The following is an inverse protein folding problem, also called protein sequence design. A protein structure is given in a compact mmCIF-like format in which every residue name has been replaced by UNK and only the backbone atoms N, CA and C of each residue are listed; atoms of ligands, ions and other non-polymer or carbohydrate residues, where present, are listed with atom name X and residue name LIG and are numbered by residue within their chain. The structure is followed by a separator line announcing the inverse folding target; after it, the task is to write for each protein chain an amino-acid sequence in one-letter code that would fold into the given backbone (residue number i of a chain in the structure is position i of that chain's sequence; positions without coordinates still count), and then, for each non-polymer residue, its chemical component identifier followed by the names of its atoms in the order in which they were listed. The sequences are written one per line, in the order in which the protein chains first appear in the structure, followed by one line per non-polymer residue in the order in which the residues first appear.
data_IF_430630567364
#
_entry.id   IF_430630567364
#
_cell.length_a   1.000
_cell.length_b   1.000
_cell.length_c   1.000
_cell.angle_alpha   90.00
_cell.angle_beta   90.00
_cell.angle_gamma   90.00
#
_symmetry.space_group_name_H-M   'P 1'
#
loop_
_entity.id
_entity.type
_entity.pdbx_description
1 polymer ?
#
# COMPACT_ATOMS: atom_id res chain seq x y z
N UNK A 1 -10.14 -10.69 14.67
CA UNK A 1 -9.56 -11.90 15.31
C UNK A 1 -7.96 -10.99 15.81
N UNK A 2 -7.61 -10.53 17.31
CA UNK A 2 -6.24 -9.91 17.12
C UNK A 2 -4.99 -11.48 16.69
N UNK A 3 -3.94 -11.11 15.95
CA UNK A 3 -3.00 -11.43 15.30
C UNK A 3 -3.17 -11.57 13.77
N UNK A 4 -3.52 -10.95 12.97
CA UNK A 4 -3.27 -10.55 11.81
C UNK A 4 -2.60 -9.63 11.22
N UNK A 5 -1.10 -9.82 10.98
CA UNK A 5 0.19 -8.74 10.85
C UNK A 5 0.11 -7.22 9.79
N UNK A 6 -1.51 -7.21 9.53
CA UNK A 6 -1.71 -5.47 9.76
C UNK A 6 -2.10 -4.89 11.06
N UNK A 7 -1.42 -5.09 11.97
CA UNK A 7 -1.09 -4.62 13.12
C UNK A 7 -0.37 -3.11 13.03
N UNK A 8 -1.68 -2.13 12.81
CA UNK A 8 -0.93 -0.81 13.03
C UNK A 8 -0.80 -0.31 14.40
N UNK A 9 -0.64 0.67 15.37
CA UNK A 9 -0.69 0.93 16.51
C UNK A 9 -1.72 1.85 16.16
N UNK A 10 -2.99 1.97 17.30
CA UNK A 10 -4.14 2.28 17.55
C UNK A 10 -4.38 3.56 16.86
N UNK A 11 -2.84 4.75 17.46
CA UNK A 11 -2.99 6.40 16.83
C UNK A 11 -3.12 5.68 15.54
N UNK A 12 -2.09 5.21 14.63
CA UNK A 12 -2.28 5.08 13.12
C UNK A 12 -3.37 5.05 12.54
N UNK A 13 -4.43 3.84 13.60
CA UNK A 13 -5.66 3.12 12.95
C UNK A 13 -6.50 4.30 13.13
N UNK A 14 -6.54 5.20 14.09
CA UNK A 14 -7.38 6.50 14.17
C UNK A 14 -6.73 7.87 12.80
N UNK A 15 -5.56 7.63 12.75
CA UNK A 15 -5.52 9.07 11.70
C UNK A 15 -6.04 8.43 10.56
N UNK A 16 -5.20 7.31 9.97
CA UNK A 16 -5.61 6.99 8.69
C UNK A 16 -7.51 6.48 8.21
N UNK A 17 -8.42 6.19 9.18
CA UNK A 17 -9.52 6.27 9.31
C UNK A 17 -9.96 7.73 8.64
N UNK A 18 -9.64 8.62 9.08
CA UNK A 18 -9.68 10.06 8.12
C UNK A 18 -9.23 10.42 6.76
N UNK A 19 -8.39 9.83 6.21
CA UNK A 19 -7.92 9.80 5.29
C UNK A 19 -8.33 9.17 3.78
N UNK A 20 -8.72 10.36 3.51
CA UNK A 20 -10.27 9.76 1.98
C UNK A 20 -9.05 9.69 0.78
N UNK A 21 -8.14 10.77 0.63
CA UNK A 21 -6.92 10.14 -0.33
C UNK A 21 -5.52 9.87 -0.14
N UNK A 22 -5.39 9.02 -0.38
CA UNK A 22 -3.79 8.37 0.37
C UNK A 22 -2.51 8.48 -0.76
N UNK A 23 -1.16 9.21 -0.72
CA UNK A 23 -0.33 8.86 -0.95
C UNK A 23 0.59 7.81 -0.33
N UNK A 24 1.34 6.37 -0.73
CA UNK A 24 1.39 5.71 0.29
C UNK A 24 2.82 5.21 -0.48
N UNK A 25 3.93 5.44 0.46
CA UNK A 25 5.12 4.60 -0.06
C UNK A 25 5.27 3.53 0.94
N UNK A 26 6.58 2.92 0.77
CA UNK A 26 7.23 1.81 1.84
C UNK A 26 9.25 1.44 1.66
N UNK A 27 9.24 1.09 2.68
CA UNK A 27 11.00 0.86 3.15
C UNK A 27 10.69 -0.33 3.95
N UNK A 28 11.37 -1.04 3.18
CA UNK A 28 11.36 -2.22 3.96
C UNK A 28 12.80 -2.61 4.47
N UNK A 29 13.42 -3.28 5.14
CA UNK A 29 14.69 -4.19 5.49
C UNK A 29 16.12 -2.90 5.40
N UNK A 30 15.23 -1.54 5.67
CA UNK A 30 16.58 0.08 5.35
C UNK A 30 17.01 -0.13 4.32
N UNK A 31 16.38 -0.80 3.07
CA UNK A 31 16.98 -1.09 1.61
C UNK A 31 17.36 0.63 1.37
N UNK A 32 16.26 1.61 1.37
CA UNK A 32 16.24 3.05 0.83
C UNK A 32 16.35 4.06 2.21
N UNK A 33 16.44 5.18 1.60
CA UNK A 33 16.49 6.22 2.24
C UNK A 33 14.87 7.24 1.99
N UNK A 34 14.55 7.52 2.80
CA UNK A 34 12.70 8.23 2.48
C UNK A 34 12.92 9.41 1.58
N UNK A 35 12.90 9.31 0.62
CA UNK A 35 12.45 10.76 -0.59
C UNK A 35 11.43 11.43 -0.22
N UNK A 36 11.68 12.62 0.01
CA UNK A 36 10.44 13.53 0.26
C UNK A 36 10.08 14.33 -1.12
N UNK A 37 8.55 14.07 -1.15
CA UNK A 37 7.82 15.03 -2.51
C UNK A 37 8.12 16.67 -2.35
N UNK A 38 8.51 16.74 -3.73
CA UNK A 38 8.50 17.99 -4.02
C UNK A 38 7.35 18.86 -4.87
N UNK A 39 7.37 20.44 -4.44
CA UNK A 39 6.29 20.88 -5.19
C UNK A 39 4.63 20.60 -5.24
N UNK A 40 4.15 20.12 -3.64
CA UNK A 40 2.98 19.37 -3.16
C UNK A 40 2.48 21.10 -2.62
N UNK A 41 0.98 21.53 -3.46
CA UNK A 41 0.46 22.62 -2.87
C UNK A 41 -0.15 22.42 -1.43
N UNK A 42 -0.21 23.59 -0.81
CA UNK A 42 -0.73 23.40 0.39
C UNK A 42 -2.35 22.91 0.31
N UNK A 43 -2.82 23.07 -0.86
CA UNK A 43 -4.13 22.08 -1.16
C UNK A 43 -4.01 20.73 -0.75
N UNK A 44 -3.19 20.27 -1.73
CA UNK A 44 -3.00 19.25 -1.76
C UNK A 44 -2.59 18.27 -0.41
N UNK A 45 -1.79 19.23 0.12
CA UNK A 45 -0.94 18.65 1.60
C UNK A 45 -2.19 18.37 2.89
N UNK A 46 -3.39 19.18 2.74
CA UNK A 46 -4.73 19.26 3.41
C UNK A 46 -5.62 18.18 2.94
N UNK A 47 -5.69 17.56 1.44
CA UNK A 47 -6.32 16.64 0.92
C UNK A 47 -5.73 15.28 0.95
N UNK A 48 -4.62 14.97 1.13
CA UNK A 48 -3.96 13.95 0.56
C UNK A 48 -3.29 13.59 1.89
N UNK A 49 -3.41 12.40 2.67
CA UNK A 49 -2.70 11.81 3.64
C UNK A 49 -1.34 11.22 2.87
N UNK A 50 0.03 11.94 3.60
CA UNK A 50 0.71 11.05 2.77
C UNK A 50 1.27 10.48 3.89
N UNK A 51 1.82 8.96 3.69
CA UNK A 51 1.92 7.61 4.15
C UNK A 51 2.93 6.60 3.69
N UNK A 52 3.69 6.41 4.80
CA UNK A 52 4.68 5.57 4.56
C UNK A 52 5.05 4.04 5.62
N UNK A 53 4.68 3.34 4.68
CA UNK A 53 4.77 1.73 5.42
C UNK A 53 6.37 1.58 5.59
N UNK A 54 6.53 1.09 7.20
CA UNK A 54 7.70 0.47 6.95
C UNK A 54 7.79 -0.33 8.30
N UNK A 55 9.11 -1.58 8.55
CA UNK A 55 8.99 -2.47 9.11
C UNK A 55 9.96 -1.80 10.15
N UNK A 56 10.20 -3.09 11.56
CA UNK A 56 10.45 -2.49 12.49
C UNK A 56 12.07 -1.78 12.36
N UNK A 57 12.93 -2.62 11.59
CA UNK A 57 14.45 -2.78 10.85
C UNK A 57 14.13 -1.06 10.52
N UNK A 58 13.49 -1.22 9.29
CA UNK A 58 13.61 0.38 8.83
C UNK A 58 13.08 1.83 9.53
N UNK A 59 12.16 1.57 10.55
CA UNK A 59 11.73 2.31 11.46
C UNK A 59 12.69 3.25 12.30
N UNK A 60 13.56 1.32 13.37
CA UNK A 60 14.60 1.91 14.06
C UNK A 60 16.03 3.00 12.93
N UNK A 61 15.91 2.13 11.81
CA UNK A 61 17.12 3.07 10.76
C UNK A 61 16.84 4.30 10.57
N UNK A 62 15.39 4.82 10.31
CA UNK A 62 15.18 6.18 10.45
C UNK A 62 15.23 6.73 11.49
N UNK A 63 14.90 6.41 12.33
CA UNK A 63 14.78 7.14 13.56
C UNK A 63 16.13 7.62 14.31
N UNK A 64 17.30 7.06 13.79
CA UNK A 64 18.30 6.85 14.44
C UNK A 64 18.99 8.04 13.04
N UNK A 65 18.82 7.95 12.12
CA UNK A 65 19.47 8.58 10.38
C UNK A 65 18.76 9.77 10.17
N UNK A 66 17.39 9.67 10.51
CA UNK A 66 16.56 10.82 9.85
C UNK A 66 16.23 11.80 11.05
N UNK A 67 15.93 13.08 10.69
CA UNK A 67 14.91 13.58 12.01
C UNK A 67 13.28 13.26 11.91
N UNK A 68 12.92 12.55 12.78
CA UNK A 68 11.83 12.26 12.97
C UNK A 68 10.59 13.60 13.90
N UNK A 69 9.96 13.61 13.25
CA UNK A 69 9.12 14.60 14.26
C UNK A 69 7.86 13.81 14.84
N UNK A 70 6.96 14.47 16.20
CA UNK A 70 5.99 13.56 16.68
C UNK A 70 5.03 14.65 16.78
N UNK A 71 3.91 14.23 16.33
CA UNK A 71 2.70 15.43 16.75
C UNK A 71 1.87 15.19 17.83
N UNK A 72 0.65 15.93 18.06
CA UNK A 72 0.71 15.80 18.98
C UNK A 72 -0.43 14.66 19.85
N UNK A 73 -0.72 14.09 18.75
CA UNK A 73 -1.49 12.85 18.34
C UNK A 73 -0.60 11.56 18.78
N UNK A 74 0.57 11.50 18.84
CA UNK A 74 1.77 10.72 19.14
C UNK A 74 2.06 9.85 17.42
N UNK A 75 1.40 10.82 16.75
CA UNK A 75 2.04 10.36 15.25
C UNK A 75 3.69 10.67 14.85
N UNK A 76 4.14 9.78 14.14
CA UNK A 76 5.85 10.11 13.90
C UNK A 76 5.69 10.10 12.68
N UNK A 77 6.87 10.98 12.22
CA UNK A 77 6.85 12.11 10.99
C UNK A 77 8.05 12.41 10.22
N UNK A 78 8.27 11.69 9.07
CA UNK A 78 9.93 12.15 8.38
C UNK A 78 9.09 13.03 7.33
N UNK A 79 9.41 14.33 7.00
CA UNK A 79 9.35 15.66 6.63
C UNK A 79 7.89 15.55 6.14
N UNK A 80 6.98 15.06 5.37
CA UNK A 80 5.21 15.24 5.03
C UNK A 80 5.02 13.60 5.41
N UNK A 81 6.09 12.62 5.63
CA UNK A 81 5.62 11.19 5.19
C UNK A 81 5.20 11.00 6.89
N UNK A 82 4.51 10.60 7.42
CA UNK A 82 3.47 9.69 8.39
C UNK A 82 4.00 8.58 8.51
N UNK A 83 4.90 7.77 9.25
CA UNK A 83 5.43 6.71 9.31
C UNK A 83 4.49 5.75 10.15
N UNK A 84 3.98 4.52 9.37
CA UNK A 84 3.06 3.40 9.66
C UNK A 84 4.15 2.50 9.97
N UNK A 85 4.12 1.66 11.39
CA UNK A 85 5.05 0.94 11.33
C UNK A 85 3.63 -0.59 11.48
N UNK A 86 4.20 -1.64 10.52
CA UNK A 86 3.88 -2.90 10.55
C UNK A 86 4.79 -4.23 11.40
N UNK A 87 4.37 -4.19 12.61
CA UNK A 87 5.37 -5.26 13.22
C UNK A 87 5.55 -6.40 12.72
N UNK A 88 4.21 -6.88 11.98
CA UNK A 88 4.12 -8.16 11.63
C UNK A 88 4.60 -8.80 10.54
N UNK A 89 5.38 -8.83 9.46
CA UNK A 89 5.41 -9.76 8.30
C UNK A 89 4.77 -10.70 8.15
N UNK A 90 4.15 -11.25 6.71
CA UNK A 90 3.80 -12.11 6.03
C UNK A 90 4.99 -13.49 5.75
N UNK A 91 5.85 -12.54 5.29
CA UNK A 91 7.21 -13.58 5.08
C UNK A 91 8.70 -13.13 5.21
N UNK A 92 9.12 -13.87 5.45
CA UNK A 92 10.74 -13.97 5.67
C UNK A 92 11.48 -13.13 4.65
N UNK A 93 11.03 -13.01 3.75
CA UNK A 93 11.63 -12.37 2.33
C UNK A 93 11.18 -10.78 2.23
N UNK A 94 12.35 -9.71 2.45
CA UNK A 94 11.95 -8.46 3.00
C UNK A 94 11.40 -7.77 1.65
N UNK A 95 11.60 -8.42 0.50
CA UNK A 95 11.19 -7.63 -0.86
C UNK A 95 9.89 -8.20 -1.25
N UNK A 96 9.37 -9.55 -0.25
CA UNK A 96 8.13 -9.95 -0.49
C UNK A 96 7.35 -8.70 0.17
N UNK A 97 7.28 -8.67 1.60
CA UNK A 97 6.90 -8.00 2.43
C UNK A 97 6.55 -6.42 1.86
N UNK A 98 7.57 -6.01 0.93
CA UNK A 98 7.40 -4.75 0.11
C UNK A 98 6.23 -4.58 -0.29
N UNK A 99 6.31 -5.94 -1.50
CA UNK A 99 5.07 -6.05 -2.63
C UNK A 99 3.61 -6.09 -1.88
N UNK A 100 3.55 -6.62 -0.80
CA UNK A 100 2.16 -6.61 -0.15
C UNK A 100 1.43 -5.17 0.06
N UNK A 101 2.18 -4.37 0.69
CA UNK A 101 1.52 -3.05 1.01
C UNK A 101 1.02 -2.14 -0.12
N UNK A 102 2.14 -2.08 -1.23
CA UNK A 102 2.26 -1.86 -2.60
C UNK A 102 0.85 -2.75 -3.54
N UNK A 103 0.72 -4.05 -3.70
CA UNK A 103 -0.74 -4.61 -4.08
C UNK A 103 -1.83 -4.15 -2.82
N UNK A 104 -1.77 -4.25 -1.53
CA UNK A 104 -2.88 -4.37 -0.69
C UNK A 104 -2.96 -3.01 0.17
N UNK A 105 -2.73 -1.87 -0.83
CA UNK A 105 -2.89 -0.50 0.13
C UNK A 105 -4.02 -0.51 0.33
N UNK A 106 -5.60 -1.40 -0.31
CA UNK A 106 -6.68 -0.68 0.07
C UNK A 106 -7.51 -1.90 0.96
N UNK A 107 -6.36 -2.66 1.41
CA UNK A 107 -6.69 -3.38 2.77
C UNK A 107 -5.97 -2.44 3.77
N UNK A 108 -4.96 -1.47 4.05
CA UNK A 108 -4.19 -1.00 4.72
C UNK A 108 -5.11 0.31 5.16
N UNK A 109 -5.74 0.82 4.13
CA UNK A 109 -6.19 2.14 4.52
C UNK A 109 -7.62 1.91 3.65
N UNK A 110 -8.21 1.03 4.37
CA UNK A 110 -9.90 1.35 3.44
C UNK A 110 -11.19 2.26 3.67
N UNK A 111 -10.75 2.71 4.50
CA UNK A 111 -11.42 4.49 4.26
C UNK A 111 -10.90 5.64 3.25
N UNK A 112 -9.69 5.14 2.54
CA UNK A 112 -9.29 5.80 1.81
C UNK A 112 -10.64 5.54 0.58
N UNK A 113 -10.98 6.22 -0.52
CA UNK A 113 -11.24 6.32 -1.88
C UNK A 113 -10.26 6.02 -2.85
N UNK A 114 -8.83 6.69 -2.69
CA UNK A 114 -8.26 6.63 -3.89
C UNK A 114 -7.10 6.35 -3.23
N UNK A 115 -6.27 5.70 -3.43
CA UNK A 115 -4.46 5.63 -3.00
C UNK A 115 -3.46 5.47 -4.33
N UNK A 116 -2.79 6.51 -3.88
CA UNK A 116 -1.39 6.46 -4.76
C UNK A 116 -0.14 5.94 -4.34
N UNK A 117 0.41 4.65 -5.21
CA UNK A 117 1.40 3.92 -4.14
C UNK A 117 3.07 4.48 -5.20
N UNK A 118 3.77 4.93 -4.30
CA UNK A 118 5.14 5.70 -4.77
C UNK A 118 6.01 4.47 -4.29
N UNK A 119 7.41 3.97 -5.72
CA UNK A 119 8.33 3.15 -4.67
C UNK A 119 9.25 4.01 -3.91
N UNK A 120 9.59 3.87 -3.03
CA UNK A 120 11.11 4.08 -2.04
C UNK A 120 11.82 5.01 -2.54
N UNK A 121 12.36 4.31 -3.93
CA UNK A 121 13.30 4.64 -4.94
C UNK A 121 12.85 5.93 -5.45
N UNK A 122 11.65 6.30 -5.33
CA UNK A 122 11.08 7.12 -6.67
C UNK A 122 10.77 8.96 -5.80
N UNK A 123 10.50 10.04 -5.81
CA UNK A 123 10.11 10.98 -5.83
C UNK A 123 8.78 11.25 -6.46
N UNK A 124 8.44 11.77 -5.93
CA UNK A 124 6.80 13.05 -6.40
C UNK A 124 7.57 13.92 -6.43
N UNK A 125 7.77 14.12 -7.71
CA UNK A 125 8.28 15.71 -8.29
C UNK A 125 6.89 16.89 -8.55
N UNK A 126 5.83 16.00 -8.79
CA UNK A 126 4.29 16.84 -9.36
C UNK A 126 3.10 16.79 -8.37
N UNK A 127 2.15 17.78 -7.82
CA UNK A 127 1.12 17.76 -7.45
C UNK A 127 0.28 16.71 -7.53
N UNK A 128 -0.21 15.84 -6.32
CA UNK A 128 -0.94 14.87 -6.71
C UNK A 128 -2.30 15.26 -7.43
N UNK A 129 -2.98 16.52 -7.10
CA UNK A 129 -3.63 16.88 -7.43
C UNK A 129 -3.90 16.88 -9.34
N UNK A 130 -2.74 16.99 -9.61
CA UNK A 130 -2.64 17.52 -11.25
C UNK A 130 -3.24 16.09 -12.00
N UNK A 131 -2.67 14.98 -11.07
CA UNK A 131 -2.88 13.29 -11.90
C UNK A 131 -4.71 13.35 -11.97
N UNK A 132 -5.32 13.74 -11.06
CA UNK A 132 -6.68 14.26 -10.90
C UNK A 132 -7.63 14.88 -11.37
N UNK A 133 -6.62 15.73 -12.33
CA UNK A 133 -7.19 16.84 -13.22
C UNK A 133 -6.83 16.70 -14.85
N UNK A 134 -5.35 15.75 -15.15
CA UNK A 134 -5.00 15.24 -16.03
C UNK A 134 -5.81 14.33 -16.30
N UNK A 135 -5.83 13.16 -15.95
CA UNK A 135 -6.74 11.80 -15.65
C UNK A 135 -8.25 12.09 -16.06
N UNK A 136 -8.97 13.22 -15.07
CA UNK A 136 -9.89 13.42 -15.28
C UNK A 136 -10.86 11.92 -14.76
N UNK A 137 -12.07 11.79 -15.82
CA UNK A 137 -12.81 10.28 -15.63
C UNK A 137 -12.36 8.96 -15.87
N UNK A 138 -11.01 9.37 -16.45
CA UNK A 138 -9.68 7.98 -16.77
C UNK A 138 -9.38 7.65 -15.01
N UNK A 139 -9.38 8.70 -14.03
CA UNK A 139 -8.09 8.30 -13.26
C UNK A 139 -8.34 7.22 -12.57
N UNK A 140 -10.23 7.08 -12.60
CA UNK A 140 -11.05 6.02 -11.34
C UNK A 140 -10.08 4.45 -12.28
N UNK A 141 -9.41 4.38 -13.44
CA UNK A 141 -8.87 3.11 -14.02
C UNK A 141 -7.45 3.06 -13.72
N UNK A 142 -6.91 4.15 -13.55
CA UNK A 142 -5.16 4.08 -13.10
C UNK A 142 -4.79 4.30 -11.74
N UNK A 143 -6.07 4.11 -10.59
CA UNK A 143 -5.55 4.09 -9.17
C UNK A 143 -6.60 3.25 -8.64
N UNK A 144 -6.19 2.70 -7.78
CA UNK A 144 -6.35 1.80 -6.68
C UNK A 144 -8.34 2.45 -6.33
N UNK A 145 -8.89 2.38 -6.66
CA UNK A 145 -10.55 2.53 -6.23
C UNK A 145 -10.72 2.17 -4.31
N UNK A 146 -10.41 2.41 -3.69
CA UNK A 146 -10.72 1.88 -2.00
C UNK A 146 -12.00 1.89 -1.94
N UNK A 147 -11.88 0.87 -1.49
CA UNK A 147 -13.61 -0.56 -2.08
C UNK A 147 -14.32 -0.35 -3.22
N UNK A 148 -13.92 -1.59 -3.63
CA UNK A 148 -15.13 -2.26 -4.17
C UNK A 148 -15.48 -2.12 -5.96
N UNK A 149 -14.26 -2.72 -6.14
CA UNK A 149 -14.54 -2.79 -8.01
C UNK A 149 -13.66 -1.83 -8.83
N UNK A 150 -12.26 -2.57 -8.95
CA UNK A 150 -11.68 -2.29 -9.67
C UNK A 150 -9.75 -2.74 -9.79
N UNK A 151 -10.08 -3.74 -9.27
CA UNK A 151 -8.35 -4.37 -9.17
C UNK A 151 -7.70 -4.94 -10.44
N UNK A 152 -7.81 -4.32 -11.87
CA UNK A 152 -7.29 -4.93 -12.99
C UNK A 152 -6.00 -4.09 -12.56
N UNK A 153 -5.02 -5.15 -12.05
CA UNK A 153 -3.32 -5.04 -11.89
C UNK A 153 -2.72 -4.97 -13.52
N UNK A 154 -2.42 -4.30 -14.04
CA UNK A 154 -1.30 -4.32 -15.24
C UNK A 154 -0.50 -5.06 -14.41
N UNK A 155 0.10 -5.85 -14.14
CA UNK A 155 1.49 -6.23 -13.56
C UNK A 155 2.24 -5.90 -14.99
N UNK A 156 3.39 -5.08 -14.82
CA UNK A 156 4.30 -4.75 -15.96
C UNK A 156 5.47 -6.53 -15.68
N UNK A 157 5.63 -7.05 -17.06
CA UNK A 157 6.93 -7.64 -16.45
C UNK A 157 7.92 -7.64 -16.23
N UNK A 158 8.44 -7.25 -15.13
CA UNK A 158 9.45 -6.83 -14.62
C UNK A 158 10.24 -7.87 -14.55
N UNK A 159 11.28 -8.06 -16.20
CA UNK A 159 12.31 -8.59 -16.06
C UNK A 159 13.70 -8.43 -15.69
N UNK A 160 13.78 -8.28 -14.02
CA UNK A 160 14.95 -8.01 -13.91
C UNK A 160 15.41 -8.99 -12.27
N UNK A 161 16.08 -9.94 -12.73
CA UNK A 161 16.99 -11.17 -11.59
C UNK A 161 16.94 -10.93 -10.45
N UNK A 162 16.47 -9.53 -9.98
CA UNK A 162 16.21 -9.13 -8.47
C UNK A 162 15.21 -9.14 -7.77
N UNK A 163 14.41 -9.28 -8.75
CA UNK A 163 12.94 -8.90 -7.52
C UNK A 163 12.59 -10.29 -7.08
N UNK A 164 12.29 -10.58 -5.83
CA UNK A 164 11.75 -11.61 -5.86
C UNK A 164 10.27 -12.11 -6.04
N UNK A 165 10.07 -13.44 -6.53
CA UNK A 165 8.85 -13.96 -7.23
C UNK A 165 7.98 -13.94 -6.67
N UNK A 166 6.90 -13.30 -6.77
CA UNK A 166 5.22 -13.08 -6.07
C UNK A 166 4.66 -13.83 -7.12
N UNK A 167 4.50 -15.26 -7.18
CA UNK A 167 3.84 -16.09 -8.15
C UNK A 167 2.78 -16.29 -7.43
N UNK A 168 1.65 -16.04 -8.67
CA UNK A 168 0.32 -16.02 -8.10
C UNK A 168 -0.10 -17.80 -8.40
N UNK A 169 -0.18 -18.99 -7.78
CA UNK A 169 -0.58 -19.95 -7.83
C UNK A 169 -2.18 -20.26 -8.43
N UNK A 170 -2.38 -20.34 -9.79
CA UNK A 170 -3.31 -20.68 -10.11
C UNK A 170 -4.37 -21.66 -9.36
N UNK A 171 -3.55 -23.01 -9.10
CA UNK A 171 -4.44 -24.24 -8.49
C UNK A 171 -3.57 -24.40 -7.16
N UNK A 172 -4.83 -25.28 -6.27
CA UNK A 172 -4.29 -25.37 -5.53
C UNK A 172 -3.18 -26.24 -5.35
N UNK A 173 -2.96 -27.24 -6.42
CA UNK A 173 -1.97 -28.50 -6.53
C UNK A 173 -0.43 -27.44 -6.95
N UNK A 174 -0.49 -26.64 -7.43
CA UNK A 174 1.19 -25.62 -7.90
C UNK A 174 0.74 -25.27 -6.60
N UNK A 175 0.05 -24.51 -5.71
CA UNK A 175 0.47 -24.15 -4.57
C UNK A 175 1.29 -25.04 -3.54
N UNK A 176 0.38 -26.25 -3.45
CA UNK A 176 1.24 -27.55 -2.67
C UNK A 176 2.83 -27.54 -3.14
N UNK A 177 2.66 -27.37 -4.36
CA UNK A 177 4.15 -27.46 -4.72
C UNK A 177 5.29 -26.65 -4.07
N UNK A 178 4.80 -25.12 -4.13
CA UNK A 178 5.47 -23.92 -3.82
C UNK A 178 5.36 -24.03 -2.36
N UNK A 179 5.78 -24.68 -1.19
CA UNK A 179 5.86 -24.35 -0.04
C UNK A 179 6.31 -22.84 0.64
N UNK A 180 7.25 -22.57 -0.15
CA UNK A 180 7.61 -21.13 -0.10
C UNK A 180 7.25 -20.12 -0.44
N UNK A 181 5.60 -20.04 -1.26
CA UNK A 181 4.51 -19.19 -1.73
C UNK A 181 3.38 -18.87 -0.40
N UNK A 182 3.56 -19.76 0.53
CA UNK A 182 2.44 -20.04 1.35
C UNK A 182 3.11 -19.01 2.57
N UNK A 183 1.93 -17.93 2.83
CA UNK A 183 2.38 -17.09 4.07
C UNK A 183 1.66 -17.65 5.24
N UNK A 184 2.92 -17.94 6.09
CA UNK A 184 3.41 -18.85 7.48
C UNK A 184 3.01 -18.28 8.47
N UNK A 185 3.13 -16.92 8.91
CA UNK A 185 2.97 -16.36 9.84
C UNK A 185 1.45 -15.30 10.02
N UNK A 186 0.32 -15.58 9.32
CA UNK A 186 -0.67 -14.94 9.72
C UNK A 186 -0.97 -13.63 9.28
N UNK A 187 0.50 -12.94 8.34
CA UNK A 187 0.45 -11.66 7.74
C UNK A 187 -0.23 -10.95 7.31
N UNK A 188 -0.08 -9.41 7.57
CA UNK A 188 -1.22 -8.33 6.94
C UNK A 188 -3.11 -8.32 6.31
N UNK A 189 -3.51 -9.44 7.28
CA UNK A 189 -5.13 -9.35 7.38
C UNK A 189 -5.16 -10.06 6.37
N UNK A 190 -4.39 -10.61 5.26
CA UNK A 190 -4.81 -11.58 4.29
C UNK A 190 -5.84 -12.62 4.54
N UNK A 191 -5.98 -13.27 5.94
CA UNK A 191 -7.21 -13.95 5.79
C UNK A 191 -8.06 -13.82 6.65
N UNK A 192 -8.23 -12.28 6.66
CA UNK A 192 -9.10 -11.97 7.47
C UNK A 192 -10.43 -11.42 6.23
N UNK A 193 -11.58 -11.46 7.18
CA UNK A 193 -13.06 -10.96 6.15
C UNK A 193 -12.40 -9.53 5.69
N UNK A 194 -12.62 -9.12 4.45
CA UNK A 194 -12.22 -7.95 4.09
C UNK A 194 -13.09 -6.88 5.05
N UNK A 195 -12.55 -5.69 5.14
CA UNK A 195 -12.86 -4.50 6.45
C UNK A 195 -14.06 -4.15 5.90
N UNK A 196 -14.44 -4.37 4.62
CA UNK A 196 -15.95 -3.88 4.23
C UNK A 196 -16.86 -4.01 3.58
N UNK A 197 -17.91 -3.77 3.08
CA UNK A 197 -18.98 -4.74 3.65
C UNK A 197 -19.48 -5.18 1.79
N UNK A 198 -19.14 -6.23 1.70
CA UNK A 198 -19.22 -6.73 0.85
C UNK A 198 -20.67 -7.26 -0.70
N UNK A 199 -21.55 -6.77 0.38
CA UNK A 199 -22.70 -6.34 -0.24
C UNK A 199 -22.83 -5.20 -1.04
N UNK A 200 -22.02 -4.06 -0.91
CA UNK A 200 -22.34 -2.74 -1.00
C UNK A 200 -21.61 -2.50 -2.28
N UNK A 201 -21.23 -3.69 -2.69
CA UNK A 201 -19.80 -3.59 -3.82
C UNK A 201 -20.91 -3.81 -5.47
N UNK A 202 -20.36 -2.46 -6.05
CA UNK A 202 -21.48 -2.74 -7.65
C UNK A 202 -20.36 -3.03 -8.52
N UNK A 203 -20.71 -3.89 -9.38
CA UNK A 203 -19.81 -4.59 -10.35
C UNK A 203 -19.82 -3.49 -11.48
N UNK A 204 -19.23 -3.03 -11.70
CA UNK A 204 -18.96 -2.71 -13.44
C UNK A 204 -19.54 -3.08 -14.12
N UNK A 205 -20.61 -3.39 -15.06
CA UNK A 205 -21.05 -4.00 -16.46
C UNK A 205 -19.94 -4.13 -17.59
N UNK A 206 -19.25 -5.40 -17.23
CA UNK A 206 -18.07 -5.80 -18.22
C UNK A 206 -19.24 -6.25 -19.54
N UNK A 207 -19.25 -5.97 -20.39
CA UNK A 207 -19.47 -5.98 -21.80
C UNK A 207 -18.30 -7.02 -22.62
N UNK A 208 -18.24 -8.30 -22.37
CA UNK A 208 -17.38 -8.92 -23.22
C UNK A 208 -17.27 -9.04 -24.69
N UNK A 209 -16.39 -7.59 -24.70
CA UNK A 209 -16.02 -7.72 -26.38
C UNK A 209 -15.20 -8.64 -27.07
N UNK A 210 -14.85 -10.00 -26.21
CA UNK A 210 -13.77 -10.98 -26.97
C UNK A 210 -14.55 -12.53 -26.63
N UNK A 211 -14.37 -13.53 -27.68
CA UNK A 211 -14.92 -14.69 -27.41
C UNK A 211 -13.72 -15.99 -26.46
N UNK A 212 -12.69 -15.24 -26.00
CA UNK A 212 -11.69 -15.90 -25.75
C UNK A 212 -12.12 -16.33 -24.04
N UNK A 213 -12.14 -17.58 -24.04
CA UNK A 213 -12.82 -18.46 -23.01
C UNK A 213 -12.13 -18.03 -21.13
#
# INVERSE_FOLDING_TARGET
MQGGGDEMDAKDVEYVKRCRFVVATGIFDAYDLPHQPSNISKRSKKLFCFLMVVDEVSFYFIKNNVTVREDNDGGQWVGIWRLILLKQQPYDEPRRNGKVPKILTHRLFPQAQYSIWIDGKMELIVDPLLLLERLGGRFKFFMFPNCEYNSIFILHPHTREHSSKVEWAKTMEEFKKHPELRESRGGLGLWTPYPGNLDLVVLPPVARTSKAG
#
